data_IF_077077760758
#
_entry.id   IF_077077760758
#
_cell.length_a   1.000
_cell.length_b   1.000
_cell.length_c   1.000
_cell.angle_alpha   90.00
_cell.angle_beta   90.00
_cell.angle_gamma   90.00
#
_symmetry.space_group_name_H-M   'P 1'
#
loop_
_entity.id
_entity.type
_entity.pdbx_description
1 polymer ?
#
# COMPACT_ATOMS: atom_id res chain seq x y z
N UNK A 1 -19.44 20.97 -15.66
CA UNK A 1 -18.41 20.57 -16.74
C UNK A 1 -17.66 21.91 -16.93
N UNK A 2 -16.06 22.61 -16.71
CA UNK A 2 -15.99 23.46 -16.95
C UNK A 2 -14.38 23.39 -18.27
N UNK A 3 -14.87 24.40 -19.25
CA UNK A 3 -13.71 23.86 -19.98
C UNK A 3 -12.70 25.33 -19.94
N UNK A 4 -11.49 24.72 -19.79
CA UNK A 4 -10.76 25.84 -19.46
C UNK A 4 -8.96 25.37 -19.60
N UNK A 5 -8.26 25.73 -18.55
CA UNK A 5 -7.02 26.14 -18.29
C UNK A 5 -6.46 25.32 -16.81
N UNK A 6 -6.76 23.86 -16.58
CA UNK A 6 -6.25 23.97 -15.11
C UNK A 6 -5.03 24.29 -14.26
N UNK A 7 -4.34 25.29 -15.11
CA UNK A 7 -2.87 26.02 -14.62
C UNK A 7 -3.14 27.49 -14.24
N UNK A 8 -4.59 27.54 -15.11
CA UNK A 8 -4.60 29.18 -14.77
C UNK A 8 -5.73 29.47 -13.31
N UNK A 9 -4.41 29.75 -12.63
CA UNK A 9 -5.27 30.20 -11.14
C UNK A 9 -6.43 31.29 -11.31
N UNK A 10 -6.71 32.63 -12.25
CA UNK A 10 -8.07 33.33 -12.05
C UNK A 10 -9.23 32.29 -12.20
N UNK A 11 -8.80 31.40 -13.64
CA UNK A 11 -10.40 30.40 -13.45
C UNK A 11 -10.33 29.42 -12.33
N UNK A 12 -9.35 29.26 -11.91
CA UNK A 12 -9.63 28.31 -10.32
C UNK A 12 -10.24 28.89 -9.15
N UNK A 13 -9.64 30.46 -8.89
CA UNK A 13 -10.45 31.25 -8.18
C UNK A 13 -11.82 31.47 -8.35
N UNK A 14 -12.02 32.10 -9.56
CA UNK A 14 -13.74 32.01 -10.31
C UNK A 14 -14.31 30.74 -9.84
N UNK A 15 -14.13 29.85 -10.36
CA UNK A 15 -14.70 28.35 -9.70
C UNK A 15 -14.76 28.12 -8.23
N UNK A 16 -14.28 28.52 -7.37
CA UNK A 16 -13.92 28.32 -6.03
C UNK A 16 -13.61 27.33 -5.60
N UNK A 17 -12.42 27.09 -5.79
CA UNK A 17 -11.67 25.57 -5.87
C UNK A 17 -11.20 25.50 -4.43
N UNK A 18 -10.62 26.98 -3.94
CA UNK A 18 -10.77 26.96 -2.56
C UNK A 18 -12.07 26.23 -1.13
N UNK A 19 -12.95 26.17 -1.83
CA UNK A 19 -14.28 25.51 -0.83
C UNK A 19 -14.56 24.45 -1.59
N UNK A 20 -13.49 23.56 -2.25
CA UNK A 20 -13.36 22.35 -2.34
C UNK A 20 -13.17 21.28 -1.34
N UNK A 21 -13.49 20.06 -0.89
CA UNK A 21 -13.26 19.25 0.38
C UNK A 21 -11.87 18.41 -0.26
N UNK A 22 -11.71 18.27 -1.61
CA UNK A 22 -10.22 17.68 -2.23
C UNK A 22 -9.80 18.20 -3.36
N UNK A 23 -9.18 18.49 -4.26
CA UNK A 23 -8.40 18.78 -5.54
C UNK A 23 -7.66 17.62 -5.82
N UNK A 24 -8.08 17.18 -7.23
CA UNK A 24 -7.53 15.77 -8.07
C UNK A 24 -6.70 16.44 -9.80
N UNK A 25 -5.90 16.80 -9.45
CA UNK A 25 -4.50 17.18 -10.89
C UNK A 25 -4.53 15.53 -11.74
N UNK A 26 -5.17 15.45 -13.07
CA UNK A 26 -5.04 14.67 -13.73
C UNK A 26 -4.85 14.80 -14.98
N UNK A 27 -4.56 15.54 -15.17
CA UNK A 27 -4.29 16.18 -16.87
C UNK A 27 -2.82 15.31 -17.20
N UNK A 28 -2.95 15.55 -18.63
CA UNK A 28 -1.40 14.18 -18.94
C UNK A 28 0.10 15.16 -19.08
N UNK A 29 -0.05 16.23 -18.13
CA UNK A 29 1.63 16.51 -17.45
C UNK A 29 1.66 16.67 -16.49
N UNK A 30 2.72 16.07 -16.34
CA UNK A 30 3.19 15.56 -15.18
C UNK A 30 3.36 16.56 -14.01
N UNK A 31 4.19 17.81 -14.73
CA UNK A 31 4.68 19.09 -14.25
C UNK A 31 3.49 19.85 -13.99
N UNK A 32 2.41 20.04 -14.73
CA UNK A 32 1.00 20.93 -14.26
C UNK A 32 0.43 20.25 -13.33
N UNK A 33 0.64 19.07 -13.33
CA UNK A 33 -0.22 18.63 -12.08
C UNK A 33 0.60 18.63 -10.59
N UNK A 34 1.79 18.32 -10.54
CA UNK A 34 2.23 18.90 -9.17
C UNK A 34 2.04 20.50 -9.33
N UNK A 35 2.24 21.35 -10.25
CA UNK A 35 2.37 22.93 -10.18
C UNK A 35 0.95 22.98 -9.66
N UNK A 36 -0.21 22.71 -10.03
CA UNK A 36 -1.70 22.78 -9.66
C UNK A 36 -1.78 22.11 -8.44
N UNK A 37 -1.59 21.49 -8.17
CA UNK A 37 -1.54 20.34 -6.80
C UNK A 37 -0.44 21.23 -5.39
N UNK A 38 0.09 22.14 -5.54
CA UNK A 38 1.09 22.52 -4.71
C UNK A 38 -0.10 24.26 -4.52
N UNK A 39 -0.41 24.73 -5.56
CA UNK A 39 -1.22 26.08 -5.64
C UNK A 39 -2.27 24.95 -4.47
N UNK A 40 -2.83 24.00 -4.74
CA UNK A 40 -4.11 23.95 -4.36
C UNK A 40 -4.07 23.52 -2.62
N UNK A 41 -2.63 22.85 -2.23
CA UNK A 41 -2.56 22.78 -0.85
C UNK A 41 -2.09 23.90 -0.54
N UNK A 42 -1.15 24.89 -0.91
CA UNK A 42 -1.19 26.36 -0.45
C UNK A 42 -1.87 27.39 -0.11
N UNK A 43 -3.74 26.87 -0.96
CA UNK A 43 -5.06 27.39 -0.79
C UNK A 43 -5.81 26.87 0.90
N UNK A 44 -4.67 25.94 0.99
CA UNK A 44 -5.44 24.83 2.71
C UNK A 44 -6.63 23.72 1.88
N UNK A 45 -6.89 23.60 1.01
CA UNK A 45 -7.63 21.97 0.29
C UNK A 45 -7.03 21.05 1.28
N UNK A 46 -8.62 20.15 1.90
CA UNK A 46 -7.81 19.54 2.69
C UNK A 46 -7.10 18.18 2.32
N UNK A 47 -7.65 18.17 1.42
CA UNK A 47 -7.19 16.60 0.13
C UNK A 47 -6.48 16.91 -1.16
N UNK A 48 -5.43 16.70 -1.54
CA UNK A 48 -4.63 17.09 -2.39
C UNK A 48 -4.08 15.78 -3.32
N UNK A 49 -4.42 15.62 -4.17
CA UNK A 49 -3.72 14.15 -4.97
C UNK A 49 -3.64 14.77 -6.60
N UNK A 50 -2.07 13.97 -6.96
CA UNK A 50 -1.45 14.75 -8.15
C UNK A 50 -1.00 13.60 -8.55
N UNK A 51 -1.36 13.00 -10.05
CA UNK A 51 -1.17 12.38 -11.06
C UNK A 51 0.44 12.65 -11.30
N UNK A 52 1.56 11.61 -11.18
CA UNK A 52 2.91 11.72 -11.90
C UNK A 52 3.13 10.05 -12.29
N UNK A 53 3.62 10.09 -13.87
CA UNK A 53 4.30 8.83 -14.34
C UNK A 53 5.43 8.96 -14.23
N UNK A 54 6.51 10.05 -13.73
CA UNK A 54 7.52 9.80 -13.45
C UNK A 54 7.86 10.12 -11.84
N UNK A 55 9.01 8.76 -11.48
CA UNK A 55 9.31 8.43 -10.25
C UNK A 55 10.17 9.67 -9.26
N UNK A 56 10.71 10.37 -10.37
CA UNK A 56 11.26 11.31 -9.75
C UNK A 56 11.15 12.39 -8.88
N UNK A 57 9.45 12.81 -9.54
CA UNK A 57 8.64 14.25 -9.26
C UNK A 57 8.24 13.49 -7.60
N UNK A 58 7.83 12.56 -7.34
CA UNK A 58 7.46 11.53 -5.76
C UNK A 58 7.98 12.43 -4.95
N UNK A 59 9.45 12.45 -5.01
CA UNK A 59 10.81 12.87 -3.94
C UNK A 59 10.54 14.36 -3.73
N UNK A 60 10.22 14.73 -4.77
CA UNK A 60 10.25 16.56 -5.07
C UNK A 60 8.52 16.82 -4.55
N UNK A 61 7.58 16.29 -4.51
CA UNK A 61 6.80 15.98 -4.01
C UNK A 61 6.09 16.55 -3.09
N UNK A 62 6.98 15.32 -2.43
CA UNK A 62 6.70 15.17 -0.59
C UNK A 62 7.70 16.17 -0.09
N UNK A 63 8.95 16.50 -0.34
CA UNK A 63 9.43 17.40 -0.03
C UNK A 63 8.89 18.79 -0.11
N UNK A 64 7.59 19.00 -1.09
CA UNK A 64 6.97 19.96 -1.14
C UNK A 64 5.91 20.09 -0.08
N UNK A 65 5.92 18.93 0.73
CA UNK A 65 5.06 18.26 1.26
C UNK A 65 3.16 18.00 0.66
N UNK A 66 3.34 17.46 -0.13
CA UNK A 66 2.44 17.32 -1.20
C UNK A 66 2.77 15.22 -1.45
N UNK A 67 2.05 14.49 0.06
CA UNK A 67 2.04 13.56 0.38
C UNK A 67 1.32 12.61 -0.75
N UNK A 68 0.44 12.84 -1.35
CA UNK A 68 -0.48 12.33 -2.35
C UNK A 68 -0.50 12.12 -3.75
N UNK A 69 0.66 11.41 -4.51
CA UNK A 69 1.26 11.36 -5.65
C UNK A 69 0.84 9.76 -5.94
N UNK A 70 0.06 9.79 -6.98
CA UNK A 70 -0.26 8.68 -7.64
C UNK A 70 0.32 8.68 -9.03
N UNK A 71 0.61 7.05 -9.27
CA UNK A 71 1.56 6.79 -10.81
C UNK A 71 0.00 5.88 -11.41
N UNK A 72 -0.72 5.96 -12.19
CA UNK A 72 -1.37 5.36 -12.44
C UNK A 72 -0.40 3.69 -13.23
N UNK A 73 0.60 4.03 -13.82
CA UNK A 73 1.39 2.52 -14.41
C UNK A 73 2.19 2.13 -13.20
N UNK A 74 2.15 2.72 -12.41
CA UNK A 74 2.76 1.81 -10.67
C UNK A 74 1.58 1.16 -10.27
N UNK A 75 0.26 1.47 -10.16
CA UNK A 75 -0.64 0.97 -9.59
C UNK A 75 -1.43 -0.69 -10.62
N UNK A 76 -1.13 0.22 -11.68
CA UNK A 76 -1.45 -1.11 -12.78
C UNK A 76 -0.26 -2.17 -12.68
N UNK A 77 1.11 -2.03 -12.88
CA UNK A 77 1.62 -3.19 -12.39
C UNK A 77 1.53 -3.85 -11.07
N UNK A 78 1.30 -3.06 -10.31
CA UNK A 78 0.95 -3.85 -8.80
C UNK A 78 -0.32 -4.99 -8.76
N UNK A 79 -1.19 -4.07 -9.51
CA UNK A 79 -2.56 -4.87 -10.35
C UNK A 79 -2.04 -6.55 -10.91
N UNK A 80 -1.71 -6.11 -11.89
CA UNK A 80 -0.83 -7.21 -12.55
C UNK A 80 0.10 -8.49 -11.70
N UNK A 81 0.74 -7.64 -11.19
CA UNK A 81 1.41 -8.90 -9.73
C UNK A 81 0.59 -9.55 -8.70
N UNK A 82 -0.74 -8.79 -8.15
CA UNK A 82 -1.10 -9.24 -7.31
C UNK A 82 -1.92 -10.67 -8.58
N UNK A 83 -2.60 -10.23 -9.31
CA UNK A 83 -3.59 -11.36 -10.00
C UNK A 83 -2.38 -12.46 -10.72
N UNK A 84 -0.34 -12.26 -10.92
CA UNK A 84 -0.19 -13.27 -11.31
C UNK A 84 0.41 -14.06 -10.33
N UNK A 85 0.51 -13.34 -8.48
CA UNK A 85 0.71 -14.11 -7.46
C UNK A 85 -0.22 -14.78 -6.69
N UNK A 86 -1.42 -14.43 -7.21
CA UNK A 86 -2.30 -15.04 -7.09
C UNK A 86 -2.94 -16.41 -7.62
N UNK A 87 -2.61 -16.68 -9.15
CA UNK A 87 -2.30 -17.55 -9.70
C UNK A 87 -1.56 -18.71 -9.89
N UNK A 88 -0.58 -18.58 -9.04
CA UNK A 88 0.92 -19.13 -8.32
C UNK A 88 0.26 -19.76 -7.01
N UNK A 89 -0.30 -18.59 -6.26
CA UNK A 89 -1.05 -19.67 -5.19
C UNK A 89 -2.29 -20.05 -4.94
N UNK A 90 -2.66 -21.03 -5.75
CA UNK A 90 -4.14 -21.62 -5.94
C UNK A 90 -4.66 -22.14 -4.54
N UNK A 91 -4.21 -22.41 -3.60
CA UNK A 91 -4.33 -23.02 -2.07
C UNK A 91 -4.14 -22.17 -0.64
N UNK A 92 -3.69 -21.27 -1.27
CA UNK A 92 -3.26 -20.41 0.19
C UNK A 92 -3.75 -18.83 0.86
N UNK A 93 -3.70 -18.05 1.94
CA UNK A 93 -3.85 -17.00 1.52
C UNK A 93 -4.45 -16.14 0.67
N UNK A 94 -5.44 -15.32 0.42
CA UNK A 94 -5.90 -14.54 -0.80
C UNK A 94 -5.24 -13.13 -0.18
N UNK A 95 -4.11 -13.03 -1.07
CA UNK A 95 -4.17 -11.48 -0.98
C UNK A 95 -4.76 -10.52 -1.82
N UNK A 96 -5.12 -9.90 -1.24
CA UNK A 96 -5.71 -8.30 -1.48
C UNK A 96 -5.09 -7.38 -2.13
N UNK A 97 -4.06 -7.12 -2.03
CA UNK A 97 -3.27 -6.10 -1.92
C UNK A 97 -1.73 -6.07 -2.47
N UNK A 98 -1.34 -5.36 -3.22
CA UNK A 98 0.21 -5.58 -2.89
C UNK A 98 0.41 -3.84 -3.61
N UNK A 99 1.40 -3.45 -2.56
CA UNK A 99 2.10 -1.95 -2.88
C UNK A 99 3.44 -2.38 -2.81
N UNK A 100 4.20 -1.33 -3.47
CA UNK A 100 5.60 -1.08 -3.22
C UNK A 100 5.79 0.59 -2.64
N UNK A 101 6.35 0.46 -1.36
CA UNK A 101 6.87 1.32 -0.44
C UNK A 101 8.29 1.35 -0.54
N UNK A 102 8.54 2.73 0.28
CA UNK A 102 10.15 3.06 0.26
C UNK A 102 11.43 3.12 -0.59
N UNK A 103 10.27 3.68 -2.22
CA UNK A 103 11.20 3.45 -3.57
C UNK A 103 11.37 2.07 -4.35
N UNK A 104 10.06 1.27 -3.77
CA UNK A 104 10.76 0.09 -3.89
C UNK A 104 11.37 -0.61 -3.32
N UNK A 105 12.07 -0.87 -2.06
CA UNK A 105 12.92 -0.77 -1.28
C UNK A 105 11.99 -2.33 -0.63
N UNK A 106 10.66 -2.25 -0.58
CA UNK A 106 9.75 -2.86 0.66
C UNK A 106 8.60 -2.80 -0.73
N UNK A 107 7.79 -4.34 0.19
CA UNK A 107 6.48 -4.68 -0.48
C UNK A 107 5.32 -4.30 0.86
N UNK A 108 4.43 -4.39 0.56
CA UNK A 108 3.06 -3.85 1.72
C UNK A 108 2.18 -4.62 1.32
N UNK A 109 2.16 -5.70 1.61
CA UNK A 109 0.90 -7.06 1.15
C UNK A 109 0.10 -7.05 2.07
N UNK A 110 -1.29 -7.28 1.39
CA UNK A 110 -2.41 -7.46 2.67
C UNK A 110 -2.71 -8.88 1.90
N UNK A 111 -2.97 -9.41 3.19
CA UNK A 111 -3.50 -11.06 3.03
C UNK A 111 -5.01 -11.43 4.00
N UNK A 112 -6.18 -12.09 3.38
CA UNK A 112 -6.75 -12.61 4.12
C UNK A 112 -6.68 -14.11 4.88
N UNK A 113 -6.23 -13.97 6.63
CA UNK A 113 -5.80 -15.37 7.05
C UNK A 113 -7.25 -16.46 7.23
N UNK A 114 -6.84 -17.29 6.54
CA UNK A 114 -7.90 -18.28 6.25
C UNK A 114 -7.39 -19.75 7.02
N UNK A 115 -8.48 -20.79 6.73
CA UNK A 115 -8.32 -22.75 7.91
C UNK A 115 -6.96 -22.85 7.36
N UNK A 116 -6.43 -22.58 5.97
CA UNK A 116 -4.74 -23.08 6.01
C UNK A 116 -3.23 -22.00 6.70
N UNK A 117 -3.68 -21.22 7.04
CA UNK A 117 -2.68 -20.22 8.11
C UNK A 117 -2.01 -20.79 9.15
N UNK A 118 -0.83 -21.10 9.07
CA UNK A 118 -0.41 -21.42 10.10
C UNK A 118 0.15 -20.45 11.69
N UNK A 119 -0.31 -20.98 12.41
CA UNK A 119 0.51 -19.96 13.94
C UNK A 119 -1.13 -19.43 14.04
N UNK A 120 -1.82 -19.45 14.40
CA UNK A 120 -2.75 -18.56 13.89
C UNK A 120 -3.40 -18.81 15.51
N UNK A 121 -3.81 -18.16 15.98
CA UNK A 121 -4.14 -17.60 17.66
C UNK A 121 -2.99 -17.92 18.51
N UNK A 122 -1.69 -17.81 18.07
CA UNK A 122 -0.90 -17.95 18.75
C UNK A 122 0.19 -16.32 18.85
N UNK A 123 0.55 -15.87 19.81
CA UNK A 123 1.27 -14.47 20.14
C UNK A 123 2.06 -13.90 19.32
N UNK A 124 2.22 -12.99 18.49
CA UNK A 124 3.04 -12.70 17.56
C UNK A 124 4.45 -12.65 18.11
N UNK A 125 4.90 -12.38 19.64
CA UNK A 125 5.94 -12.53 20.35
C UNK A 125 6.70 -13.98 20.31
N UNK A 126 5.44 -14.64 20.30
CA UNK A 126 5.98 -16.45 20.11
C UNK A 126 6.59 -17.33 18.74
N UNK A 127 6.01 -16.12 17.80
CA UNK A 127 6.38 -16.57 16.13
C UNK A 127 7.49 -15.99 16.17
N UNK A 128 7.89 -17.23 14.72
CA UNK A 128 9.43 -16.54 13.99
C UNK A 128 9.13 -16.35 12.94
N UNK A 129 9.34 -15.18 12.96
CA UNK A 129 8.89 -14.49 11.52
C UNK A 129 10.62 -14.15 10.86
N UNK A 130 10.26 -14.45 9.55
CA UNK A 130 11.62 -14.21 8.68
C UNK A 130 12.02 -12.89 8.99
N UNK A 131 13.58 -12.83 8.40
CA UNK A 131 14.26 -11.54 8.77
C UNK A 131 13.50 -11.04 7.96
N UNK A 132 13.88 -9.32 8.04
CA UNK A 132 12.66 -8.07 7.23
C UNK A 132 11.42 -8.26 6.96
N UNK A 133 11.01 -9.13 8.05
CA UNK A 133 8.76 -9.04 7.82
C UNK A 133 8.39 -8.12 8.94
N UNK A 134 7.35 -7.57 8.91
CA UNK A 134 6.78 -6.66 9.74
C UNK A 134 5.42 -6.92 9.32
N UNK A 135 4.29 -7.64 10.88
CA UNK A 135 3.00 -7.15 10.50
C UNK A 135 2.41 -6.05 11.16
N UNK A 136 2.04 -5.16 9.98
CA UNK A 136 1.89 -3.89 10.44
C UNK A 136 1.04 -3.41 10.75
N UNK A 137 -0.10 -4.06 10.77
CA UNK A 137 -1.69 -3.59 11.00
C UNK A 137 -2.09 -4.71 10.54
N UNK A 138 -3.51 -5.54 11.87
CA UNK A 138 -4.35 -6.93 11.97
C UNK A 138 -5.81 -5.73 11.71
N UNK A 139 -6.92 -6.22 10.99
CA UNK A 139 -8.17 -5.52 10.88
C UNK A 139 -8.97 -7.09 11.95
N UNK A 140 -9.38 -6.91 12.91
CA UNK A 140 -10.36 -8.22 13.02
C UNK A 140 -11.40 -7.45 13.15
N UNK A 141 -12.33 -8.74 12.68
CA UNK A 141 -14.32 -7.65 12.77
C UNK A 141 -14.17 -6.76 12.26
N UNK A 142 -13.29 -5.74 11.06
CA UNK A 142 -13.75 -3.99 11.03
C UNK A 142 -12.71 -3.69 11.62
N UNK A 143 -12.28 -4.20 12.91
CA UNK A 143 -11.31 -3.23 13.81
C UNK A 143 -9.99 -3.07 13.03
N UNK A 144 -9.36 -1.75 12.80
CA UNK A 144 -8.02 -1.69 12.72
C UNK A 144 -7.12 -1.83 14.07
N UNK A 145 -5.96 -2.77 14.03
CA UNK A 145 -5.63 -2.86 15.24
C UNK A 145 -3.70 -2.48 14.90
N UNK A 146 -2.86 -1.92 15.48
CA UNK A 146 -1.17 -1.94 15.25
C UNK A 146 -1.16 -2.77 16.39
N UNK A 147 -0.74 -4.15 15.97
CA UNK A 147 -0.61 -5.11 16.68
C UNK A 147 0.79 -4.83 17.53
N UNK A 148 0.84 -5.83 18.88
CA UNK A 148 2.35 -5.62 19.53
C UNK A 148 2.49 -7.57 19.76
N UNK A 149 2.98 -7.35 20.57
CA UNK A 149 3.58 -8.64 20.94
C UNK A 149 3.03 -9.72 21.38
N UNK A 150 1.74 -9.08 22.12
CA UNK A 150 0.62 -10.38 22.53
C UNK A 150 -0.75 -10.25 21.61
N UNK A 151 -0.53 -9.85 20.57
CA UNK A 151 -1.92 -9.61 19.32
C UNK A 151 -1.39 -11.40 18.90
N UNK A 152 -2.40 -11.72 17.98
CA UNK A 152 -2.22 -13.11 17.65
C UNK A 152 -2.94 -12.77 16.36
N UNK A 153 -2.88 -13.25 14.67
CA UNK A 153 -3.82 -13.76 14.14
C UNK A 153 -4.78 -14.81 13.93
N UNK A 154 -6.08 -13.97 13.74
CA UNK A 154 -7.07 -15.08 13.77
C UNK A 154 -7.48 -15.59 12.51
N UNK A 155 -8.48 -16.64 12.33
CA UNK A 155 -9.07 -16.78 10.87
C UNK A 155 -9.99 -15.55 10.56
N UNK A 156 -9.66 -15.00 9.70
CA UNK A 156 -10.76 -13.76 8.82
C UNK A 156 -10.72 -12.57 8.94
N UNK A 157 -9.10 -13.00 9.59
CA UNK A 157 -8.32 -11.44 9.64
C UNK A 157 -7.93 -10.80 8.65
N UNK A 158 -7.58 -9.35 8.25
CA UNK A 158 -7.20 -9.33 7.58
C UNK A 158 -5.35 -8.66 7.65
N UNK A 159 -4.57 -8.85 7.78
CA UNK A 159 -3.45 -8.96 8.12
C UNK A 159 -2.12 -7.99 7.07
N UNK A 160 -1.83 -6.87 7.38
CA UNK A 160 -0.87 -6.26 6.58
C UNK A 160 0.44 -6.12 6.87
N UNK A 161 1.08 -7.10 5.88
CA UNK A 161 2.87 -7.37 6.11
C UNK A 161 3.56 -6.28 5.33
N UNK A 162 4.53 -6.00 5.94
CA UNK A 162 5.33 -5.20 5.54
C UNK A 162 6.85 -6.25 4.92
N UNK A 163 7.39 -6.37 4.17
CA UNK A 163 8.72 -7.00 3.66
C UNK A 163 9.49 -6.45 2.62
N UNK A 164 10.84 -6.66 2.84
CA UNK A 164 11.78 -6.42 2.38
C UNK A 164 12.62 -7.56 1.71
N UNK A 165 11.50 -8.26 1.81
CA UNK A 165 11.99 -9.68 0.69
C UNK A 165 10.82 -9.59 -0.05
N UNK A 166 11.16 -9.81 -1.79
CA UNK A 166 9.84 -9.98 -3.04
C UNK A 166 9.72 -10.76 -3.16
N UNK A 167 8.96 -11.17 -3.14
CA UNK A 167 8.03 -12.85 -3.39
C UNK A 167 7.34 -13.68 -2.69
N UNK A 168 7.12 -12.43 -1.23
CA UNK A 168 5.99 -13.56 -0.12
C UNK A 168 4.88 -13.36 -1.78
N UNK A 169 4.04 -14.79 -1.36
CA UNK A 169 2.74 -15.17 -2.10
C UNK A 169 1.85 -15.81 -1.25
N UNK A 170 1.94 -16.46 -0.23
CA UNK A 170 1.07 -16.29 1.17
C UNK A 170 1.70 -15.99 1.94
N UNK A 171 0.51 -15.80 2.75
CA UNK A 171 0.75 -15.11 4.78
C UNK A 171 1.97 -16.41 5.53
N UNK A 172 1.55 -17.94 5.03
CA UNK A 172 2.45 -18.29 5.86
C UNK A 172 3.85 -18.61 5.25
N UNK A 173 4.52 -17.89 4.49
CA UNK A 173 5.52 -17.03 4.00
C UNK A 173 6.33 -16.51 4.49
N UNK A 174 5.59 -15.58 5.47
CA UNK A 174 6.48 -14.90 6.46
C UNK A 174 6.80 -15.63 7.92
N UNK A 175 6.77 -17.04 7.79
CA UNK A 175 7.04 -17.37 9.12
C UNK A 175 8.32 -18.69 8.91
N UNK A 176 9.46 -18.38 9.91
CA UNK A 176 10.39 -19.54 9.73
C UNK A 176 9.67 -20.53 9.30
N UNK A 177 10.62 -21.81 8.44
CA UNK A 177 10.72 -23.13 8.10
C UNK A 177 10.65 -23.59 9.95
N UNK A 178 10.06 -24.48 10.21
CA UNK A 178 10.39 -25.43 11.52
C UNK A 178 11.31 -26.27 11.26
N UNK A 179 11.99 -26.68 11.86
CA UNK A 179 13.19 -27.41 11.43
C UNK A 179 12.96 -28.89 11.69
N UNK A 180 11.86 -29.46 11.74
CA UNK A 180 11.24 -30.65 12.37
C UNK A 180 10.72 -31.49 11.19
N UNK A 181 11.64 -31.16 9.72
CA UNK A 181 11.47 -31.89 8.98
C UNK A 181 12.40 -32.68 8.57
N UNK A 182 13.68 -32.61 9.15
CA UNK A 182 15.23 -32.88 8.86
C UNK A 182 15.34 -33.91 9.19
N UNK A 183 14.56 -34.81 10.12
CA UNK A 183 14.67 -35.82 11.19
C UNK A 183 14.17 -37.33 10.70
N UNK A 184 13.94 -37.62 9.94
CA UNK A 184 13.30 -38.64 9.23
C UNK A 184 14.04 -39.88 7.72
N UNK A 185 14.91 -40.05 7.62
CA UNK A 185 15.66 -41.32 7.11
C UNK A 185 16.94 -41.71 7.73
N UNK A 186 17.11 -42.33 8.52
CA UNK A 186 18.28 -43.41 9.05
C UNK A 186 17.94 -44.92 9.33
#
# INVERSE_FOLDING_TARGET
>A
VICGDGTDQELLEEEDVTASDAFVALTDRDEDNLIISLYAMQQGIPKVVAKSNRQNYAGIAHAAGLDSVISPKLLTAGQILQVVRGMQNSKGSVMNALYKIADGHAEAMEFVANATTRNRDTPLRELRLKPGILVAVLVHQGRIVIPDGSSSIAAGDTVIVISRNHGILDLNDIFEDSLLELGGDA
#
